data_IF_584680213405
#
_entry.id   IF_584680213405
#
_cell.length_a   1.000
_cell.length_b   1.000
_cell.length_c   1.000
_cell.angle_alpha   90.00
_cell.angle_beta   90.00
_cell.angle_gamma   90.00
#
_symmetry.space_group_name_H-M   'P 1'
#
loop_
_entity.id
_entity.type
_entity.pdbx_description
1 polymer ?
#
# COMPACT_ATOMS: atom_id res chain seq x y z
N UNK A 1 4.39 23.98 -6.81
CA UNK A 1 3.28 22.75 -7.80
C UNK A 1 4.07 21.83 -8.48
N UNK A 2 4.06 20.52 -8.04
CA UNK A 2 4.57 19.57 -8.97
C UNK A 2 3.73 18.94 -10.56
N UNK A 3 4.78 18.93 -11.50
CA UNK A 3 4.38 19.16 -13.07
C UNK A 3 4.01 17.67 -12.68
N UNK A 4 4.92 16.57 -12.31
CA UNK A 4 4.55 15.31 -12.52
C UNK A 4 3.34 14.36 -11.36
N UNK A 5 2.64 15.83 -10.97
CA UNK A 5 1.88 14.98 -10.31
C UNK A 5 0.20 14.03 -10.76
N UNK A 6 -0.23 14.49 -11.81
CA UNK A 6 -1.33 13.96 -12.55
C UNK A 6 -0.73 12.66 -12.95
N UNK A 7 0.07 12.17 -13.59
CA UNK A 7 1.31 11.56 -13.82
C UNK A 7 1.38 10.23 -12.95
N UNK A 8 2.14 11.06 -11.51
CA UNK A 8 2.10 9.86 -10.54
C UNK A 8 0.72 9.51 -9.92
N UNK A 9 -0.25 10.32 -9.79
CA UNK A 9 -1.52 9.82 -9.77
C UNK A 9 -1.95 8.80 -10.59
N UNK A 10 -1.80 8.74 -12.19
CA UNK A 10 -2.46 7.69 -12.97
C UNK A 10 -1.97 6.56 -12.39
N UNK A 11 -0.11 6.64 -12.59
CA UNK A 11 0.71 5.38 -11.89
C UNK A 11 0.37 4.75 -10.54
N UNK A 12 -0.02 5.81 -9.97
CA UNK A 12 0.01 4.89 -8.43
C UNK A 12 -1.80 4.27 -8.71
N UNK A 13 -2.40 5.21 -9.20
CA UNK A 13 -4.07 4.65 -9.21
C UNK A 13 -3.87 3.03 -10.01
N UNK A 14 -2.76 3.10 -11.44
CA UNK A 14 -3.23 1.60 -11.66
C UNK A 14 -2.17 0.64 -11.24
N UNK A 15 -1.78 0.82 -10.30
CA UNK A 15 -0.79 -0.29 -9.57
C UNK A 15 -1.92 -1.13 -8.54
N UNK A 16 -2.42 0.18 -8.16
CA UNK A 16 -3.82 -0.09 -6.54
C UNK A 16 -4.55 -0.62 -7.45
N UNK A 17 -5.24 -0.53 -8.28
CA UNK A 17 -6.39 -1.20 -9.29
C UNK A 17 -5.76 -2.51 -9.84
N UNK A 18 -4.86 -2.82 -9.98
CA UNK A 18 -4.50 -4.24 -10.24
C UNK A 18 -3.49 -5.33 -9.21
N UNK A 19 -3.27 -4.41 -7.84
CA UNK A 19 -3.41 -5.05 -6.66
C UNK A 19 -5.05 -5.57 -6.08
N UNK A 20 -5.65 -4.69 -6.65
CA UNK A 20 -6.86 -4.86 -5.42
C UNK A 20 -7.87 -5.92 -6.32
N UNK A 21 -7.24 -5.80 -7.68
CA UNK A 21 -8.01 -7.09 -8.23
C UNK A 21 -8.05 -8.52 -7.98
N UNK A 22 -6.35 -8.93 -7.59
CA UNK A 22 -6.08 -9.99 -7.59
C UNK A 22 -5.66 -10.50 -6.39
N UNK A 23 -5.83 -9.36 -5.37
CA UNK A 23 -5.24 -9.68 -4.28
C UNK A 23 -6.06 -9.30 -3.22
N UNK A 24 -6.36 -9.93 -2.26
CA UNK A 24 -6.61 -9.54 -0.43
C UNK A 24 -5.64 -8.72 -0.33
N UNK A 25 -5.65 -7.71 0.46
CA UNK A 25 -4.91 -6.96 1.18
C UNK A 25 -5.32 -6.31 2.41
N UNK A 26 -4.97 -7.32 3.68
CA UNK A 26 -5.23 -6.90 5.31
C UNK A 26 -4.00 -5.98 6.15
N UNK A 27 -4.48 -4.79 5.89
CA UNK A 27 -3.50 -3.99 6.81
C UNK A 27 -3.25 -4.42 8.34
N UNK A 28 -2.33 -4.90 8.47
CA UNK A 28 -1.22 -5.25 9.98
C UNK A 28 -1.54 -3.68 11.24
N UNK A 29 -1.95 -3.52 11.55
CA UNK A 29 -2.71 -2.81 12.45
C UNK A 29 -1.91 -2.40 13.73
N UNK A 30 -1.52 -3.40 13.97
CA UNK A 30 -0.52 -4.11 14.86
C UNK A 30 1.11 -3.76 14.84
N UNK A 31 1.06 -4.19 13.80
CA UNK A 31 2.35 -3.56 13.52
C UNK A 31 2.59 -2.08 12.94
N UNK A 32 1.35 -1.79 12.01
CA UNK A 32 1.22 -0.18 11.63
C UNK A 32 1.07 0.88 12.63
N UNK A 33 1.42 0.81 13.86
CA UNK A 33 1.08 1.88 14.76
C UNK A 33 -0.30 2.17 14.49
N UNK A 34 -1.30 1.56 14.28
CA UNK A 34 -2.81 2.31 14.57
C UNK A 34 -3.16 2.47 13.20
N UNK A 35 -2.52 1.70 11.84
CA UNK A 35 -3.04 1.14 10.46
C UNK A 35 -2.14 2.66 9.93
N UNK A 36 -1.03 3.30 10.17
CA UNK A 36 -0.87 4.17 9.23
C UNK A 36 0.63 3.77 8.91
N UNK A 37 1.71 4.60 7.61
CA UNK A 37 2.96 4.26 8.38
C UNK A 37 4.16 4.93 9.10
N UNK A 38 4.80 4.57 9.83
CA UNK A 38 6.01 5.42 10.69
C UNK A 38 6.40 6.70 10.03
N UNK A 39 5.74 7.52 10.66
CA UNK A 39 6.62 8.91 9.87
C UNK A 39 8.07 9.08 10.61
N UNK A 40 9.42 9.25 9.26
CA UNK A 40 10.23 10.01 9.48
C UNK A 40 10.63 10.78 9.98
N UNK A 41 11.38 11.63 10.97
CA UNK A 41 11.57 13.03 10.87
C UNK A 41 12.99 13.08 9.91
N UNK A 42 12.59 13.29 8.50
CA UNK A 42 13.84 13.94 7.71
C UNK A 42 13.24 15.27 7.09
N UNK A 43 13.81 15.92 6.48
CA UNK A 43 14.24 17.19 5.75
C UNK A 43 13.01 17.29 4.72
N UNK A 44 12.90 15.78 4.24
CA UNK A 44 12.30 15.62 2.55
C UNK A 44 10.54 14.19 3.41
N UNK A 45 9.74 14.50 2.54
CA UNK A 45 8.81 13.74 3.72
C UNK A 45 8.92 11.99 2.85
N UNK A 46 9.37 10.98 4.40
CA UNK A 46 9.42 9.81 4.21
C UNK A 46 8.88 8.84 4.83
N UNK A 47 8.18 7.61 4.19
CA UNK A 47 7.59 6.44 4.78
C UNK A 47 8.76 5.54 5.60
N UNK A 48 8.73 5.38 6.57
CA UNK A 48 9.25 3.97 7.40
C UNK A 48 8.91 2.62 7.11
N UNK A 49 9.70 2.05 6.42
CA UNK A 49 9.12 0.36 6.15
C UNK A 49 7.85 0.19 5.38
N UNK A 50 7.21 1.45 5.05
CA UNK A 50 6.05 0.90 4.41
C UNK A 50 4.42 0.93 5.21
N UNK A 51 3.92 0.06 4.39
CA UNK A 51 2.74 0.07 5.34
C UNK A 51 2.80 -1.57 5.39
N UNK A 52 2.72 -2.30 6.31
CA UNK A 52 2.80 -3.69 6.85
C UNK A 52 1.05 -4.43 6.59
N UNK A 53 0.80 -5.08 5.47
CA UNK A 53 0.15 -6.04 5.00
C UNK A 53 0.34 -7.10 4.84
N UNK A 54 -1.09 -8.29 5.22
CA UNK A 54 -1.21 -9.42 4.91
C UNK A 54 -1.41 -9.71 3.25
N UNK A 55 -0.79 -10.44 2.70
CA UNK A 55 -1.75 -10.55 0.96
C UNK A 55 -2.25 -11.88 0.72
N UNK A 56 -3.25 -12.38 0.33
CA UNK A 56 -3.60 -13.33 -0.36
C UNK A 56 -4.23 -13.27 -1.60
N UNK A 57 -4.11 -14.35 -2.31
CA UNK A 57 -4.69 -14.37 -3.83
C UNK A 57 -6.21 -14.14 -3.83
N UNK A 58 -6.78 -13.59 -4.75
CA UNK A 58 -8.16 -13.46 -4.43
C UNK A 58 -9.06 -15.26 -5.48
N UNK A 59 -10.21 -15.87 -4.55
CA UNK A 59 -10.33 -16.84 -5.21
C UNK A 59 -9.62 -18.11 -4.91
N UNK A 60 -8.32 -17.88 -4.31
CA UNK A 60 -7.87 -19.15 -3.63
C UNK A 60 -8.03 -19.90 -1.83
N UNK A 61 -8.81 -21.06 -2.68
CA UNK A 61 -9.43 -21.93 -1.06
C UNK A 61 -8.17 -22.80 -0.93
N UNK A 62 -7.40 -23.10 -0.13
CA UNK A 62 -6.34 -23.59 0.44
C UNK A 62 -7.29 -25.46 0.81
N UNK A 63 -8.26 -25.54 0.57
CA UNK A 63 -9.30 -26.72 0.95
C UNK A 63 -10.25 -26.60 -0.47
N UNK A 64 -9.97 -27.32 -1.51
CA UNK A 64 -10.59 -28.08 -2.18
C UNK A 64 -9.23 -29.59 -2.74
#
# INVERSE_FOLDING_TARGET
>A
MCLGKEMAYVQMKSIVANVLEELVVDVVKEVAGGGSPEHVFSISLRMKGGLPVKIRRKGYSPNN
#
